data_IF_413086579174
#
_entry.id   IF_413086579174
#
_cell.length_a   1.000
_cell.length_b   1.000
_cell.length_c   1.000
_cell.angle_alpha   90.00
_cell.angle_beta   90.00
_cell.angle_gamma   90.00
#
_symmetry.space_group_name_H-M   'P 1'
#
loop_
_entity.id
_entity.type
_entity.pdbx_description
1 polymer ?
#
# COMPACT_ATOMS: atom_id res chain seq x y z
N UNK A 1 34.05 -2.99 -46.45
CA UNK A 1 33.92 -4.32 -44.99
C UNK A 1 33.03 -4.39 -44.39
N UNK A 2 32.48 -5.73 -44.37
CA UNK A 2 31.06 -5.72 -43.96
C UNK A 2 31.88 -6.84 -42.57
N UNK A 3 31.89 -6.07 -41.81
CA UNK A 3 32.01 -6.50 -40.13
C UNK A 3 30.93 -7.38 -39.77
N UNK A 4 30.85 -8.58 -39.72
CA UNK A 4 29.55 -10.03 -39.05
C UNK A 4 29.82 -9.33 -37.57
N UNK A 5 29.30 -9.68 -36.77
CA UNK A 5 28.89 -9.31 -35.49
C UNK A 5 29.49 -11.02 -34.79
N UNK A 6 30.13 -10.74 -33.91
CA UNK A 6 30.61 -12.37 -33.05
C UNK A 6 29.36 -12.77 -32.37
N UNK A 7 29.18 -14.13 -32.22
CA UNK A 7 27.94 -14.56 -31.47
C UNK A 7 28.29 -14.45 -30.04
N UNK A 8 29.61 -14.03 -29.55
CA UNK A 8 29.60 -13.38 -28.62
C UNK A 8 28.96 -12.17 -27.96
N UNK A 9 28.80 -11.09 -28.98
CA UNK A 9 28.32 -10.32 -28.13
C UNK A 9 26.62 -10.41 -28.07
N UNK A 10 26.08 -11.30 -29.31
CA UNK A 10 24.54 -11.70 -28.74
C UNK A 10 25.09 -12.57 -27.09
N UNK A 11 25.53 -13.39 -27.17
CA UNK A 11 25.64 -13.91 -25.85
C UNK A 11 25.40 -13.26 -24.56
N UNK A 12 25.96 -11.95 -24.61
CA UNK A 12 26.71 -10.87 -23.59
C UNK A 12 25.38 -10.31 -23.52
N UNK A 13 24.79 -9.91 -24.84
CA UNK A 13 23.42 -9.37 -24.31
C UNK A 13 22.44 -10.16 -24.08
N UNK A 14 22.51 -11.54 -23.98
CA UNK A 14 21.42 -12.17 -23.53
C UNK A 14 21.70 -12.67 -21.85
N UNK A 15 22.77 -12.79 -21.58
CA UNK A 15 22.89 -12.67 -20.19
C UNK A 15 22.53 -11.69 -19.25
N UNK A 16 22.98 -10.39 -19.97
CA UNK A 16 22.61 -9.01 -19.60
C UNK A 16 21.09 -8.94 -19.12
N UNK A 17 20.48 -9.54 -20.12
CA UNK A 17 18.74 -9.20 -20.11
C UNK A 17 18.63 -10.19 -19.07
N UNK A 18 19.08 -11.32 -19.15
CA UNK A 18 18.10 -12.63 -17.92
C UNK A 18 19.10 -12.02 -16.32
N UNK A 19 20.31 -11.19 -16.51
CA UNK A 19 20.58 -10.72 -15.32
C UNK A 19 19.79 -9.59 -14.81
N UNK A 20 19.57 -8.80 -15.72
CA UNK A 20 18.59 -7.70 -15.46
C UNK A 20 17.11 -7.78 -15.27
N UNK A 21 16.52 -8.21 -15.68
CA UNK A 21 15.05 -9.30 -15.67
C UNK A 21 15.24 -10.41 -14.12
N UNK A 22 16.17 -11.10 -13.47
CA UNK A 22 16.25 -11.56 -12.51
C UNK A 22 16.36 -10.52 -11.18
N UNK A 23 17.37 -9.62 -11.40
CA UNK A 23 17.55 -8.20 -10.45
C UNK A 23 16.19 -7.61 -10.33
N UNK A 24 15.50 -6.90 -11.25
CA UNK A 24 14.58 -6.37 -11.26
C UNK A 24 12.96 -7.00 -10.25
N UNK A 25 12.88 -8.73 -10.66
CA UNK A 25 11.99 -9.19 -9.82
C UNK A 25 12.72 -9.71 -8.65
N UNK A 26 13.52 -9.41 -8.00
CA UNK A 26 14.33 -9.52 -6.64
C UNK A 26 13.96 -7.98 -6.13
N UNK A 27 14.44 -7.04 -6.56
CA UNK A 27 13.79 -5.49 -6.44
C UNK A 27 12.82 -5.74 -6.06
N UNK A 28 11.49 -5.77 -6.46
CA UNK A 28 10.12 -5.43 -6.70
C UNK A 28 9.36 -6.39 -5.69
N UNK A 29 10.23 -7.56 -5.14
CA UNK A 29 9.17 -8.67 -4.46
C UNK A 29 10.43 -8.22 -2.82
N UNK A 30 11.52 -7.35 -2.29
CA UNK A 30 11.70 -6.96 -1.57
C UNK A 30 11.30 -5.47 -1.37
N UNK A 31 10.69 -4.65 -2.08
CA UNK A 31 10.27 -3.14 -2.41
C UNK A 31 8.37 -3.44 -1.28
N UNK A 32 8.01 -4.13 -1.99
CA UNK A 32 6.35 -4.84 -1.76
C UNK A 32 6.68 -5.50 -0.40
N UNK A 33 7.72 -6.27 0.47
CA UNK A 33 7.44 -7.07 1.46
C UNK A 33 7.47 -6.14 2.72
N UNK A 34 8.69 -5.07 2.20
CA UNK A 34 9.55 -4.08 3.22
C UNK A 34 8.47 -2.93 3.58
N UNK A 35 7.56 -2.50 2.21
CA UNK A 35 6.41 -1.86 2.92
C UNK A 35 5.28 -2.12 3.22
N UNK A 36 5.02 -3.52 3.77
CA UNK A 36 4.04 -4.27 4.50
C UNK A 36 4.83 -4.52 5.65
N UNK A 37 5.64 -4.83 5.75
CA UNK A 37 6.24 -5.14 7.26
C UNK A 37 6.97 -3.85 7.83
N UNK A 38 6.72 -2.41 7.01
CA UNK A 38 6.89 -1.38 8.05
C UNK A 38 5.31 -0.31 7.63
N UNK A 39 4.41 -1.15 7.34
CA UNK A 39 3.32 -0.15 7.45
C UNK A 39 2.70 -0.36 8.90
N UNK A 40 2.31 0.83 9.54
CA UNK A 40 1.42 0.87 10.64
C UNK A 40 0.29 -0.38 10.46
N UNK A 41 -0.03 -1.16 11.33
CA UNK A 41 -1.21 -2.10 11.37
C UNK A 41 -1.95 -1.44 12.48
N UNK A 42 -3.27 -1.57 12.07
CA UNK A 42 -5.00 -1.09 12.95
C UNK A 42 -5.87 -2.21 13.12
N UNK A 43 -6.45 -1.97 14.06
CA UNK A 43 -7.63 -2.73 13.89
C UNK A 43 -8.83 -2.29 14.02
N UNK A 44 -9.64 -2.18 12.87
CA UNK A 44 -10.91 -1.95 12.53
C UNK A 44 -12.44 -2.95 12.92
N UNK A 45 -13.36 -2.22 12.89
CA UNK A 45 -13.44 -1.07 13.18
C UNK A 45 -13.05 -0.34 14.72
N UNK A 46 -12.85 1.07 14.79
CA UNK A 46 -12.03 1.72 16.35
C UNK A 46 -11.13 2.58 15.90
N UNK A 47 -10.86 2.89 16.78
CA UNK A 47 -9.96 4.35 17.11
C UNK A 47 -8.69 3.95 17.08
N UNK A 48 -6.86 4.18 16.46
CA UNK A 48 -6.49 3.82 15.95
C UNK A 48 -5.31 5.44 15.94
N UNK A 49 -4.38 5.37 17.03
CA UNK A 49 -3.29 6.55 16.31
C UNK A 49 -2.25 6.21 15.23
N UNK A 50 -1.89 6.62 14.18
CA UNK A 50 -1.08 6.57 13.43
C UNK A 50 -0.08 7.91 13.12
N UNK A 51 0.64 7.47 12.70
CA UNK A 51 2.44 8.24 13.04
C UNK A 51 3.33 7.72 11.17
N UNK A 52 2.62 9.23 10.66
CA UNK A 52 3.00 9.23 9.26
C UNK A 52 4.21 9.65 9.00
N UNK A 53 5.21 9.11 8.79
CA UNK A 53 6.87 9.55 8.57
C UNK A 53 6.69 10.22 7.25
N UNK A 54 6.00 9.98 6.41
CA UNK A 54 5.99 10.75 4.48
C UNK A 54 4.58 11.72 4.46
N UNK A 55 4.97 12.06 3.58
CA UNK A 55 3.85 13.27 2.69
C UNK A 55 3.34 12.02 1.61
N UNK A 56 2.15 12.34 1.19
CA UNK A 56 1.92 12.17 -0.16
C UNK A 56 0.33 10.96 0.14
N UNK A 57 -0.11 10.33 -0.74
CA UNK A 57 -1.26 9.63 -0.89
C UNK A 57 -1.04 8.16 0.10
N UNK A 58 -1.85 7.68 0.51
CA UNK A 58 -2.31 6.40 1.67
C UNK A 58 -2.77 5.13 1.51
N UNK A 59 -3.12 4.03 0.93
CA UNK A 59 -3.79 3.10 0.87
C UNK A 59 -4.01 2.24 2.39
N UNK A 60 -5.42 2.23 2.82
CA UNK A 60 -5.95 1.45 4.04
C UNK A 60 -6.02 0.14 3.23
N UNK A 61 -5.14 -1.00 3.24
CA UNK A 61 -5.09 -2.33 2.49
C UNK A 61 -5.90 -3.19 4.04
N UNK A 62 -6.79 -3.47 3.52
CA UNK A 62 -7.40 -5.26 4.97
C UNK A 62 -6.21 -5.54 4.63
N UNK A 63 -5.91 -6.83 5.68
CA UNK A 63 -5.32 -7.56 5.75
C UNK A 63 -5.57 -9.02 6.80
N UNK A 64 -5.22 -10.34 6.82
CA UNK A 64 -5.59 -11.36 7.80
C UNK A 64 -4.69 -10.96 9.28
N UNK A 65 -4.76 -10.55 10.15
CA UNK A 65 -3.95 -10.00 11.15
C UNK A 65 -2.79 -10.97 11.23
N UNK A 66 -3.14 -12.72 11.19
CA UNK A 66 -1.60 -13.37 11.54
C UNK A 66 -0.65 -12.94 10.60
N UNK A 67 -0.94 -12.89 9.17
CA UNK A 67 -0.83 -13.26 7.61
C UNK A 67 0.20 -11.61 7.34
N UNK A 68 -0.71 -10.90 7.23
CA UNK A 68 -0.67 -9.67 6.30
C UNK A 68 -0.53 -9.65 5.17
N UNK A 69 -1.63 -10.77 4.53
CA UNK A 69 -1.98 -10.93 3.26
C UNK A 69 -2.84 -10.60 3.34
N UNK A 70 -3.32 -9.50 2.05
CA UNK A 70 -4.57 -8.67 1.42
C UNK A 70 -5.93 -9.79 1.54
N UNK A 71 -6.86 -9.16 2.19
CA UNK A 71 -7.84 -9.61 1.94
C UNK A 71 -8.38 -10.16 0.13
N UNK A 72 -8.82 -11.12 -0.05
CA UNK A 72 -9.41 -11.45 -1.41
C UNK A 72 -10.58 -10.85 -1.68
N UNK A 73 -11.65 -10.50 -0.60
CA UNK A 73 -13.20 -10.18 -0.36
C UNK A 73 -12.85 -8.93 0.54
N UNK A 74 -13.54 -7.42 0.10
CA UNK A 74 -13.75 -6.31 1.01
C UNK A 74 -15.04 -6.09 0.91
N UNK A 75 -16.08 -6.98 0.73
CA UNK A 75 -17.65 -6.82 0.73
C UNK A 75 -17.76 -6.55 2.00
N UNK A 76 -17.59 -7.02 2.95
CA UNK A 76 -17.69 -7.26 4.31
C UNK A 76 -17.32 -5.69 5.01
N UNK A 77 -16.49 -5.14 4.75
CA UNK A 77 -16.03 -3.81 5.05
C UNK A 77 -16.30 -2.74 4.14
N UNK A 78 -17.59 -2.55 3.11
CA UNK A 78 -17.83 -1.79 2.28
C UNK A 78 -18.61 -0.70 2.77
N UNK A 79 -19.07 -0.78 4.20
CA UNK A 79 -19.79 0.31 5.40
C UNK A 79 -18.99 0.81 6.20
N UNK A 80 -17.99 0.37 6.61
CA UNK A 80 -16.85 1.08 6.90
C UNK A 80 -16.87 2.89 7.14
N UNK A 81 -17.28 3.77 7.24
CA UNK A 81 -16.43 5.14 7.47
C UNK A 81 -15.43 5.30 8.28
N UNK A 82 -14.77 6.02 7.68
CA UNK A 82 -13.44 6.43 7.81
C UNK A 82 -12.79 7.95 8.04
N UNK A 83 -12.46 8.23 9.28
CA UNK A 83 -12.55 9.76 9.83
C UNK A 83 -10.88 9.84 10.05
N UNK A 84 -10.08 10.34 9.19
CA UNK A 84 -8.57 10.68 9.81
C UNK A 84 -8.93 12.64 10.34
N UNK A 85 -7.94 12.69 11.36
CA UNK A 85 -8.21 13.84 12.22
C UNK A 85 -6.75 13.83 12.23
N UNK A 86 -6.24 15.02 11.96
CA UNK A 86 -4.23 15.15 12.29
C UNK A 86 -4.55 15.95 14.01
N UNK A 87 -3.14 15.99 14.80
CA UNK A 87 -3.07 16.52 15.71
C UNK A 87 -3.72 17.86 16.40
N UNK A 88 -3.62 18.92 14.86
CA UNK A 88 -4.26 19.95 15.10
C UNK A 88 -5.42 20.13 15.58
N UNK A 89 -6.29 19.10 15.07
CA UNK A 89 -7.79 18.71 14.98
C UNK A 89 -8.56 18.79 13.46
N UNK A 90 -7.36 19.07 12.21
CA UNK A 90 -7.94 18.93 11.30
C UNK A 90 -8.37 17.99 10.72
N UNK A 91 -9.45 17.56 10.31
CA UNK A 91 -10.33 16.24 9.33
C UNK A 91 -9.40 16.43 8.01
N UNK A 92 -8.03 15.05 7.45
CA UNK A 92 -8.37 14.85 6.97
C UNK A 92 -9.65 13.74 5.69
N UNK A 93 -9.67 14.07 4.57
CA UNK A 93 -10.65 13.41 3.71
C UNK A 93 -10.13 12.36 3.14
N UNK A 94 -10.85 11.24 3.81
CA UNK A 94 -10.61 10.04 3.32
C UNK A 94 -11.82 9.48 1.87
N UNK A 95 -11.47 9.18 1.09
CA UNK A 95 -11.56 8.83 -0.59
C UNK A 95 -11.76 7.46 -0.60
N UNK A 96 -12.94 6.70 -1.40
CA UNK A 96 -12.85 5.33 -1.46
C UNK A 96 -13.98 4.96 -0.60
N UNK A 97 -14.56 5.66 0.32
CA UNK A 97 -15.57 4.62 1.67
C UNK A 97 -16.27 4.02 0.82
N UNK A 98 -16.19 2.37 1.11
CA UNK A 98 -16.61 1.55 0.71
C UNK A 98 -16.48 1.04 -0.74
N UNK A 99 -15.01 1.66 -0.87
CA UNK A 99 -13.92 0.63 -2.09
C UNK A 99 -13.12 -0.36 -1.22
N UNK A 100 -12.25 -1.23 -1.86
CA UNK A 100 -11.78 -2.13 -1.65
C UNK A 100 -10.58 -1.82 -0.51
N UNK A 101 -9.87 -0.97 -1.56
CA UNK A 101 -8.82 -0.16 -0.50
C UNK A 101 -9.08 1.83 -0.93
N UNK A 102 -9.68 1.84 0.50
CA UNK A 102 -9.99 3.17 1.01
C UNK A 102 -8.29 4.41 0.86
N UNK A 103 -8.48 5.73 0.27
CA UNK A 103 -7.19 6.20 0.27
C UNK A 103 -7.16 7.33 1.18
N UNK A 104 -6.58 8.36 1.50
CA UNK A 104 -6.33 9.85 1.95
C UNK A 104 -4.84 10.32 1.46
N UNK A 105 -4.84 11.42 1.59
CA UNK A 105 -4.11 12.48 1.76
C UNK A 105 -2.85 13.44 2.93
N UNK A 106 -2.01 13.01 3.02
CA UNK A 106 -1.36 13.38 4.09
C UNK A 106 -0.56 14.64 3.44
N UNK A 107 -0.60 15.48 3.59
CA UNK A 107 0.10 17.01 3.58
C UNK A 107 1.23 17.52 4.51
N UNK A 108 1.14 17.23 5.61
CA UNK A 108 2.29 17.02 6.95
C UNK A 108 2.52 15.86 7.25
N UNK A 109 3.60 15.78 8.12
CA UNK A 109 4.06 14.46 8.54
C UNK A 109 3.39 14.62 10.40
N UNK A 110 3.24 13.55 10.72
CA UNK A 110 2.93 13.85 12.14
C UNK A 110 2.16 12.77 12.54
N UNK A 111 1.16 12.99 13.69
CA UNK A 111 0.13 11.84 14.74
C UNK A 111 -0.95 12.55 13.64
N UNK A 112 -1.76 11.49 13.69
CA UNK A 112 -3.21 11.31 13.31
C UNK A 112 -3.81 10.34 14.02
N UNK A 113 -5.50 10.32 14.30
CA UNK A 113 -6.05 9.37 14.92
C UNK A 113 -7.20 9.21 13.66
N UNK A 114 -7.25 8.10 13.35
CA UNK A 114 -7.89 7.18 12.27
C UNK A 114 -9.07 6.46 13.07
N UNK A 115 -10.30 6.72 12.77
CA UNK A 115 -11.17 6.43 13.01
C UNK A 115 -12.01 5.62 12.20
N UNK A 116 -12.89 4.56 12.29
CA UNK A 116 -13.30 3.72 11.15
C UNK A 116 -14.64 2.87 11.96
N UNK A 117 -15.64 3.18 11.36
CA UNK A 117 -17.00 3.01 12.10
C UNK A 117 -18.15 2.45 11.02
N UNK A 118 -18.72 1.50 11.57
CA UNK A 118 -19.73 1.25 10.74
C UNK A 118 -21.12 2.05 11.41
N UNK A 119 -21.78 2.48 9.85
CA UNK A 119 -22.77 3.19 10.58
C UNK A 119 -24.09 2.36 11.36
N UNK A 120 -24.24 1.41 11.74
CA UNK A 120 -25.07 0.72 12.71
C UNK A 120 -24.58 0.52 13.87
N UNK A 121 -23.02 0.63 14.11
CA UNK A 121 -22.13 0.03 15.17
C UNK A 121 -21.82 -0.58 15.24
N UNK A 122 -22.26 -1.78 14.26
CA UNK A 122 -21.87 -3.35 14.33
C UNK A 122 -21.65 -3.95 12.93
N UNK A 123 -20.35 -4.77 12.87
CA UNK A 123 -19.93 -5.26 11.42
C UNK A 123 -18.52 -6.00 11.75
N UNK A 124 -18.11 -6.67 10.90
CA UNK A 124 -17.13 -7.42 10.48
C UNK A 124 -15.64 -6.83 11.10
N UNK A 125 -14.80 -7.29 11.90
CA UNK A 125 -13.61 -7.29 12.24
C UNK A 125 -12.25 -7.49 11.26
N UNK A 126 -11.79 -6.39 10.86
CA UNK A 126 -10.54 -6.78 10.44
C UNK A 126 -9.06 -6.20 10.73
N UNK A 127 -7.82 -6.49 10.04
CA UNK A 127 -6.44 -5.77 10.44
C UNK A 127 -6.28 -5.00 9.40
N UNK A 128 -6.04 -3.51 9.30
CA UNK A 128 -5.72 -2.78 7.96
C UNK A 128 -4.16 -2.36 8.07
N UNK A 129 -3.76 -2.58 6.89
CA UNK A 129 -2.16 -2.04 6.97
C UNK A 129 -2.21 -0.91 6.62
N UNK A 130 -1.54 0.70 6.59
CA UNK A 130 -1.80 1.77 6.32
C UNK A 130 0.02 1.59 5.53
N UNK A 131 -0.58 2.43 4.41
CA UNK A 131 0.88 1.98 3.31
C UNK A 131 0.61 3.32 2.60
N UNK A 132 1.76 3.85 2.41
CA UNK A 132 2.30 5.13 1.44
C UNK A 132 2.04 4.55 0.15
N UNK A 133 1.14 5.37 -0.64
CA UNK A 133 1.47 4.81 -2.38
C UNK A 133 3.32 5.47 -2.60
N UNK A 134 3.58 4.22 -2.83
CA UNK A 134 4.63 4.48 -3.99
C UNK A 134 4.20 4.61 -5.67
N UNK A 135 4.49 5.83 -5.80
CA UNK A 135 3.61 6.00 -7.51
C UNK A 135 4.07 4.77 -8.06
N UNK A 136 3.57 3.88 -8.40
CA UNK A 136 3.56 2.59 -9.40
C UNK A 136 2.29 2.51 -9.72
N UNK A 137 1.18 3.29 -10.09
CA UNK A 137 -0.02 2.96 -11.12
C UNK A 137 0.93 3.35 -12.65
N UNK A 138 1.79 2.00 -12.59
CA UNK A 138 1.98 1.93 -14.12
C UNK A 138 0.78 1.71 -15.14
N UNK A 139 0.09 2.90 -15.30
CA UNK A 139 -1.16 2.98 -16.70
C UNK A 139 -0.08 2.01 -17.78
N UNK A 140 -1.01 1.00 -17.85
CA UNK A 140 -1.13 0.12 -19.36
C UNK A 140 -2.03 0.33 -20.13
#
# INVERSE_FOLDING_TARGET
>A
MKVKPSKWFYLLGIALLVAGLIISVIFAINSTLTAMRTGERVQLPGQSTLHLKKKGVYDIVYTVANTGKSVGDASPYKNLNYTLTAADGQTVSVTGQGQPVPVFTVKQTGTYTLRAVYPEGKGAQVTAVILPMTNTQSTG
#
